data_IF_998478267523
#
_entry.id   IF_998478267523
#
_cell.length_a   1.000
_cell.length_b   1.000
_cell.length_c   1.000
_cell.angle_alpha   90.00
_cell.angle_beta   90.00
_cell.angle_gamma   90.00
#
_symmetry.space_group_name_H-M   'P 1'
#
loop_
_entity.id
_entity.type
_entity.pdbx_description
1 polymer ?
#
# COMPACT_ATOMS: atom_id res chain seq x y z
N UNK A 1 9.23 7.22 -5.66
CA UNK A 1 9.37 6.99 -6.76
C UNK A 1 10.52 5.43 -7.28
N UNK A 2 11.77 5.34 -6.56
CA UNK A 2 12.48 4.68 -6.27
C UNK A 2 12.12 3.12 -6.08
N UNK A 3 11.26 3.23 -4.74
CA UNK A 3 10.56 2.14 -4.35
C UNK A 3 9.53 1.73 -4.72
N UNK A 4 8.67 2.30 -5.40
CA UNK A 4 7.99 1.19 -6.19
C UNK A 4 8.45 0.75 -7.60
N UNK A 5 9.29 1.56 -8.15
CA UNK A 5 10.45 1.24 -9.69
C UNK A 5 10.76 -0.65 -9.35
N UNK A 6 11.66 -0.94 -7.99
CA UNK A 6 12.23 -1.99 -7.49
C UNK A 6 10.60 -3.18 -6.76
N UNK A 7 10.14 -2.68 -5.86
CA UNK A 7 8.84 -3.29 -5.97
C UNK A 7 7.96 -3.80 -7.21
N UNK A 8 7.92 -3.57 -8.53
CA UNK A 8 7.20 -3.82 -9.30
C UNK A 8 8.80 -4.86 -10.23
N UNK A 9 9.77 -4.41 -9.99
CA UNK A 9 11.13 -5.29 -10.83
C UNK A 9 10.97 -6.86 -9.62
N UNK A 10 10.60 -6.65 -8.69
CA UNK A 10 10.82 -7.98 -7.54
C UNK A 10 9.54 -8.41 -8.01
N UNK A 11 8.26 -8.12 -8.46
CA UNK A 11 7.23 -8.86 -8.65
C UNK A 11 7.39 -9.41 -9.92
N UNK A 12 8.10 -8.78 -10.73
CA UNK A 12 8.64 -9.34 -12.71
C UNK A 12 9.44 -10.04 -12.01
N UNK A 13 10.38 -10.45 -11.19
CA UNK A 13 11.36 -11.11 -11.04
C UNK A 13 10.83 -12.82 -10.16
N UNK A 14 9.94 -11.94 -9.21
CA UNK A 14 9.11 -13.87 -8.49
C UNK A 14 8.11 -14.05 -9.59
N UNK A 15 7.69 -13.44 -10.73
CA UNK A 15 6.61 -14.05 -11.75
C UNK A 15 7.42 -15.34 -13.11
N UNK A 16 8.42 -14.17 -13.11
CA UNK A 16 9.27 -14.76 -14.29
C UNK A 16 10.26 -15.78 -14.19
N UNK A 17 10.27 -16.18 -12.44
CA UNK A 17 11.36 -17.51 -12.15
C UNK A 17 10.51 -18.14 -11.93
N UNK A 18 10.50 -19.29 -12.43
CA UNK A 18 9.50 -20.43 -12.26
C UNK A 18 10.10 -21.36 -10.26
N UNK A 19 10.80 -21.25 -10.34
CA UNK A 19 11.81 -22.34 -8.86
C UNK A 19 11.02 -21.02 -7.61
N UNK A 20 11.15 -19.89 -8.03
CA UNK A 20 10.54 -18.83 -7.07
C UNK A 20 9.11 -19.26 -6.73
N UNK A 21 8.24 -19.21 -7.93
CA UNK A 21 6.79 -18.72 -7.88
C UNK A 21 6.42 -20.42 -7.19
N UNK A 22 6.88 -21.59 -7.74
CA UNK A 22 6.65 -22.18 -6.78
C UNK A 22 7.42 -22.47 -5.07
N UNK A 23 8.26 -22.01 -5.12
CA UNK A 23 8.50 -21.96 -3.57
C UNK A 23 7.59 -20.79 -2.79
N UNK A 24 7.41 -20.16 -3.45
CA UNK A 24 6.17 -19.09 -2.72
C UNK A 24 5.05 -19.52 -2.14
N UNK A 25 4.68 -20.90 -2.95
CA UNK A 25 3.38 -21.44 -3.42
C UNK A 25 3.39 -22.49 -2.21
N UNK A 26 4.45 -22.91 -2.13
CA UNK A 26 5.04 -24.28 -0.85
C UNK A 26 4.55 -23.56 0.43
N UNK A 27 4.46 -24.71 1.12
CA UNK A 27 3.97 -24.92 2.77
C UNK A 27 5.12 -23.52 3.17
N UNK A 28 5.85 -23.83 2.78
CA UNK A 28 7.48 -22.55 3.20
C UNK A 28 7.32 -21.20 3.00
N UNK A 29 6.59 -21.17 1.86
CA UNK A 29 6.40 -19.67 1.39
C UNK A 29 5.41 -19.31 2.34
N UNK A 30 4.63 -20.14 2.05
CA UNK A 30 3.05 -19.09 3.10
C UNK A 30 3.34 -18.87 4.77
N UNK A 31 4.09 -20.06 5.64
CA UNK A 31 5.16 -19.37 6.35
C UNK A 31 5.73 -18.00 6.85
N UNK A 32 6.53 -17.76 5.23
CA UNK A 32 7.43 -16.74 5.32
C UNK A 32 6.40 -15.24 5.05
N UNK A 33 5.21 -15.84 4.08
CA UNK A 33 4.13 -14.22 3.91
C UNK A 33 3.91 -13.81 5.04
N UNK A 34 3.54 -15.46 6.20
CA UNK A 34 3.02 -14.18 7.75
C UNK A 34 3.95 -13.95 8.59
N UNK A 35 4.81 -14.35 8.23
CA UNK A 35 6.17 -13.89 8.96
C UNK A 35 6.70 -12.79 8.12
N UNK A 36 6.54 -12.23 7.43
CA UNK A 36 6.62 -10.69 6.42
C UNK A 36 5.26 -9.78 6.85
N UNK A 37 4.68 -10.41 7.01
CA UNK A 37 3.35 -9.42 7.46
C UNK A 37 3.74 -9.15 9.20
N UNK A 38 3.79 -10.16 9.80
CA UNK A 38 4.12 -9.79 11.04
C UNK A 38 5.65 -8.48 11.19
N UNK A 39 6.70 -8.81 10.40
CA UNK A 39 7.45 -7.61 10.15
C UNK A 39 7.42 -6.28 9.61
N UNK A 40 6.25 -6.38 8.62
CA UNK A 40 5.60 -5.22 8.28
C UNK A 40 5.11 -4.44 9.12
N UNK A 41 4.05 -5.24 10.19
CA UNK A 41 3.26 -4.86 11.36
C UNK A 41 4.19 -4.04 12.13
N UNK A 42 5.34 -4.67 12.65
CA UNK A 42 6.52 -4.08 13.47
C UNK A 42 6.63 -3.04 13.52
N UNK A 43 7.18 -2.78 12.09
CA UNK A 43 7.97 -1.55 11.69
C UNK A 43 7.10 -0.90 11.68
N UNK A 44 5.57 -0.69 10.96
CA UNK A 44 5.15 0.05 10.79
C UNK A 44 4.46 0.43 11.55
N UNK A 45 4.12 0.19 12.63
CA UNK A 45 4.07 0.24 14.49
C UNK A 45 5.29 1.57 15.13
N UNK A 46 6.59 0.84 14.82
CA UNK A 46 7.49 1.50 15.42
C UNK A 46 7.46 3.06 14.73
N UNK A 47 7.63 2.99 13.18
CA UNK A 47 7.51 4.13 12.68
C UNK A 47 6.43 4.96 13.00
N UNK A 48 5.48 4.77 13.40
CA UNK A 48 4.55 5.83 13.09
C UNK A 48 4.24 6.09 15.02
N UNK A 49 4.13 5.51 15.73
CA UNK A 49 4.03 5.41 17.02
C UNK A 49 5.84 5.91 17.96
N UNK A 50 6.87 5.41 17.33
CA UNK A 50 7.90 6.40 17.97
C UNK A 50 8.82 7.76 16.88
N UNK A 51 7.98 8.86 17.13
CA UNK A 51 8.37 9.64 16.01
C UNK A 51 10.27 10.12 16.16
N UNK A 52 10.45 9.33 17.23
CA UNK A 52 12.25 9.27 17.62
C UNK A 52 12.57 8.83 16.58
N UNK A 53 12.22 7.04 16.47
CA UNK A 53 12.67 6.08 15.51
C UNK A 53 12.35 6.87 14.00
N UNK A 54 11.58 7.40 13.41
CA UNK A 54 11.55 8.09 12.70
C UNK A 54 12.04 9.24 11.85
N UNK A 55 13.12 10.28 13.07
CA UNK A 55 13.46 10.98 13.01
C UNK A 55 14.86 10.86 13.35
N UNK A 56 15.63 10.05 13.23
CA UNK A 56 16.74 9.62 13.99
C UNK A 56 17.63 8.63 12.70
N UNK A 57 18.28 9.43 12.16
CA UNK A 57 19.60 9.19 11.51
C UNK A 57 20.29 7.96 12.01
N UNK A 58 20.66 6.57 11.28
CA UNK A 58 20.50 6.04 10.41
C UNK A 58 19.03 5.03 10.93
N UNK A 59 18.65 4.89 11.84
CA UNK A 59 17.83 4.04 12.10
C UNK A 59 16.34 3.91 11.13
N UNK A 60 15.72 5.27 11.06
CA UNK A 60 14.78 5.59 10.12
C UNK A 60 14.85 4.76 9.00
N UNK A 61 15.97 5.11 8.00
CA UNK A 61 16.40 4.62 6.86
C UNK A 61 16.35 2.88 7.12
N UNK A 62 17.16 2.37 8.05
CA UNK A 62 17.31 1.03 8.30
C UNK A 62 15.71 0.42 8.52
N UNK A 63 14.71 1.01 9.58
CA UNK A 63 13.45 0.64 9.45
C UNK A 63 12.50 1.15 7.98
N UNK A 64 12.94 1.91 7.36
CA UNK A 64 12.31 2.10 5.84
C UNK A 64 12.34 0.81 5.35
N UNK A 65 13.64 0.83 4.75
CA UNK A 65 14.48 -0.88 4.44
C UNK A 65 13.38 -2.14 4.59
N UNK A 66 13.66 -1.83 6.07
CA UNK A 66 12.96 -3.45 6.43
C UNK A 66 11.47 -3.54 6.20
N UNK A 67 10.83 -2.21 6.19
CA UNK A 67 9.22 -2.31 6.02
C UNK A 67 8.89 -2.33 4.24
N UNK A 68 9.84 -1.74 3.84
CA UNK A 68 9.85 -1.52 2.05
C UNK A 68 10.13 -2.85 1.54
N UNK A 69 11.45 -4.04 1.70
CA UNK A 69 11.48 -5.13 1.68
C UNK A 69 10.06 -6.45 2.36
N UNK A 70 9.71 -6.44 3.58
CA UNK A 70 9.09 -7.07 3.82
C UNK A 70 7.42 -6.98 2.88
N UNK A 71 7.24 -5.83 2.58
CA UNK A 71 6.28 -5.25 1.49
C UNK A 71 6.39 -5.99 0.19
N UNK A 72 7.53 -5.72 -0.40
CA UNK A 72 8.04 -6.43 -1.44
C UNK A 72 7.67 -7.52 -1.83
N UNK A 73 8.14 -8.51 -0.99
CA UNK A 73 7.93 -9.84 -0.36
C UNK A 73 6.29 -10.11 -0.73
N UNK A 74 5.66 -9.73 0.25
CA UNK A 74 4.55 -9.56 0.17
C UNK A 74 3.81 -9.75 -1.17
N UNK A 75 4.09 -8.85 -1.63
CA UNK A 75 3.71 -8.27 -2.67
C UNK A 75 3.45 -9.33 -4.21
N UNK A 76 5.04 -9.54 -4.15
CA UNK A 76 5.97 -10.61 -5.08
C UNK A 76 5.22 -11.86 -4.53
N UNK A 77 4.96 -12.63 -3.06
CA UNK A 77 3.88 -13.81 -3.25
C UNK A 77 2.55 -13.45 -3.69
N UNK A 78 1.57 -12.33 -3.17
CA UNK A 78 0.43 -12.48 -3.96
C UNK A 78 0.67 -12.34 -5.37
N UNK A 79 1.67 -11.61 -6.36
CA UNK A 79 1.46 -11.49 -7.69
C UNK A 79 1.91 -13.54 -8.41
N UNK A 80 2.43 -13.49 -7.32
CA UNK A 80 2.96 -15.40 -7.96
C UNK A 80 1.35 -16.46 -8.49
N UNK A 81 0.53 -15.59 -7.49
CA UNK A 81 -0.94 -16.33 -7.83
C UNK A 81 -1.94 -15.48 -8.96
N UNK A 82 -1.59 -14.51 -9.58
CA UNK A 82 -2.04 -14.19 -10.89
C UNK A 82 -1.14 -14.72 -11.63
N UNK A 83 -1.93 -14.22 -12.59
CA UNK A 83 -1.47 -14.21 -14.73
C UNK A 83 -1.15 -12.93 -14.63
N UNK A 84 0.28 -12.90 -15.70
CA UNK A 84 1.23 -11.69 -16.29
C UNK A 84 0.14 -10.41 -16.62
N UNK A 85 -0.56 -11.31 -17.55
CA UNK A 85 -1.89 -10.00 -18.06
C UNK A 85 -2.49 -9.12 -17.07
N UNK A 86 -3.30 -10.21 -16.00
CA UNK A 86 -4.03 -9.11 -15.00
C UNK A 86 -3.17 -8.20 -13.98
N UNK A 87 -1.62 -8.48 -13.66
CA UNK A 87 -0.90 -7.81 -13.28
C UNK A 87 -0.25 -6.50 -13.77
N UNK A 88 0.21 -6.73 -15.52
CA UNK A 88 0.66 -5.74 -16.45
C UNK A 88 -1.12 -4.80 -16.30
N UNK A 89 -2.45 -5.48 -16.94
CA UNK A 89 -3.74 -4.12 -16.61
C UNK A 89 -3.97 -3.57 -15.29
N UNK A 90 -3.07 -4.49 -13.74
CA UNK A 90 -3.89 -3.55 -13.16
C UNK A 90 -2.76 -2.65 -12.83
N UNK A 91 -1.23 -2.82 -12.76
CA UNK A 91 0.09 -1.56 -12.97
C UNK A 91 -0.65 -0.35 -14.21
N UNK A 92 -1.13 -0.96 -14.96
CA UNK A 92 -1.49 0.30 -15.95
C UNK A 92 -2.68 1.21 -15.24
N UNK A 93 -3.85 0.52 -14.50
CA UNK A 93 -4.86 1.32 -14.11
C UNK A 93 -4.35 1.84 -12.74
N UNK A 94 -3.65 1.34 -12.01
CA UNK A 94 -2.97 2.41 -10.48
C UNK A 94 -2.16 3.24 -10.94
N UNK A 95 -1.28 3.19 -11.69
CA UNK A 95 -0.98 4.21 -12.57
C UNK A 95 -2.25 5.49 -13.13
N UNK A 96 -2.87 5.20 -13.90
CA UNK A 96 -3.95 6.23 -13.99
C UNK A 96 -4.57 6.84 -13.10
N UNK A 97 -4.79 5.72 -11.91
CA UNK A 97 -5.45 6.15 -10.76
C UNK A 97 -4.58 7.19 -10.07
N UNK A 98 -3.53 7.02 -9.53
CA UNK A 98 -2.62 7.28 -8.95
C UNK A 98 -2.26 9.13 -9.64
N UNK A 99 -1.87 8.78 -11.02
CA UNK A 99 -1.78 10.13 -11.90
C UNK A 99 -2.76 10.77 -11.72
N UNK A 100 -4.14 10.51 -12.09
CA UNK A 100 -5.43 11.43 -12.02
C UNK A 100 -5.80 11.75 -10.78
N UNK A 101 -5.75 11.16 -9.64
CA UNK A 101 -5.77 11.25 -8.39
C UNK A 101 -4.40 12.63 -7.46
N UNK A 102 -3.42 12.25 -8.10
CA UNK A 102 -2.94 13.58 -7.54
C UNK A 102 -2.73 14.85 -8.36
N UNK A 103 -3.09 14.60 -9.50
CA UNK A 103 -3.39 15.94 -10.83
C UNK A 103 -4.24 16.91 -9.95
N UNK A 104 -5.62 15.61 -9.94
CA UNK A 104 -6.88 16.47 -9.25
C UNK A 104 -6.47 17.17 -7.59
N UNK A 105 -5.66 16.51 -6.80
CA UNK A 105 -5.41 17.03 -5.75
C UNK A 105 -4.44 18.60 -5.52
N UNK A 106 -3.87 18.35 -6.75
CA UNK A 106 -2.99 19.76 -7.49
C UNK A 106 -3.81 20.68 -7.52
N UNK A 107 -5.19 20.24 -7.97
CA UNK A 107 -5.91 21.48 -8.91
C UNK A 107 -7.17 21.88 -8.00
N UNK A 108 -8.02 20.74 -7.33
CA UNK A 108 -8.50 21.43 -6.19
C UNK A 108 -8.09 22.24 -5.15
N UNK A 109 -9.72 23.32 -5.00
CA UNK A 109 -9.22 24.06 -3.68
C UNK A 109 -9.99 23.48 -2.22
N UNK A 110 -10.54 22.53 -2.37
CA UNK A 110 -11.31 21.24 -1.84
C UNK A 110 -10.20 20.96 -0.64
N UNK A 111 -10.00 21.22 0.81
CA UNK A 111 -9.07 20.89 1.25
C UNK A 111 -9.77 19.35 2.13
N UNK A 112 -9.20 18.41 1.30
CA UNK A 112 -9.44 16.75 2.18
C UNK A 112 -8.66 16.81 3.31
N UNK A 113 -7.71 17.07 3.36
CA UNK A 113 -6.91 16.98 4.85
C UNK A 113 -8.13 17.27 6.41
N UNK A 114 -9.29 18.06 6.32
CA UNK A 114 -10.27 18.55 6.65
C UNK A 114 -11.21 17.19 7.55
N UNK A 115 -11.03 16.18 6.42
CA UNK A 115 -11.80 14.74 7.03
C UNK A 115 -11.10 13.86 7.06
N UNK A 116 -10.15 14.27 8.54
CA UNK A 116 -9.06 12.70 8.93
C UNK A 116 -10.36 12.01 9.75
N UNK A 117 -11.13 12.53 10.41
CA UNK A 117 -12.88 11.61 10.67
C UNK A 117 -13.01 10.91 9.94
N UNK A 118 -13.60 11.12 9.33
CA UNK A 118 -13.94 10.23 7.66
C UNK A 118 -13.55 9.29 7.36
N UNK A 119 -12.19 9.33 7.09
CA UNK A 119 -11.10 8.64 6.80
C UNK A 119 -11.13 7.41 7.74
N UNK A 120 -11.21 7.87 9.46
CA UNK A 120 -10.54 6.57 10.11
C UNK A 120 -11.65 5.54 10.27
N UNK A 121 -13.10 6.51 10.41
CA UNK A 121 -14.33 5.56 10.32
C UNK A 121 -14.31 4.90 9.16
N UNK A 122 -14.18 5.17 7.84
CA UNK A 122 -13.98 4.32 6.02
C UNK A 122 -13.00 3.69 6.51
N UNK A 123 -11.68 3.71 7.28
CA UNK A 123 -10.84 2.52 7.64
C UNK A 123 -11.34 1.38 8.34
N UNK A 124 -12.08 1.67 9.39
CA UNK A 124 -12.77 1.30 10.42
C UNK A 124 -13.61 0.14 9.95
N UNK A 125 -14.70 0.68 8.80
CA UNK A 125 -15.34 0.24 8.12
C UNK A 125 -14.88 -0.89 7.14
N UNK A 126 -14.24 -0.29 6.36
CA UNK A 126 -13.16 -1.45 5.30
C UNK A 126 -12.87 -2.63 6.12
N UNK A 127 -11.79 -2.32 7.52
CA UNK A 127 -11.65 -3.42 8.36
C UNK A 127 -12.38 -4.53 8.68
N UNK A 128 -13.61 -4.34 9.18
CA UNK A 128 -14.68 -4.71 9.77
C UNK A 128 -15.29 -5.72 8.30
N UNK A 129 -15.47 -5.08 7.16
CA UNK A 129 -15.99 -6.04 6.21
C UNK A 129 -14.77 -6.81 5.76
N UNK A 130 -13.55 -6.45 5.53
CA UNK A 130 -12.81 -7.36 5.11
C UNK A 130 -12.31 -8.72 6.02
N UNK A 131 -12.45 -9.02 7.12
CA UNK A 131 -13.14 -9.78 8.08
C UNK A 131 -14.09 -10.48 7.73
N UNK A 132 -15.45 -10.09 7.71
CA UNK A 132 -16.30 -10.57 7.22
C UNK A 132 -16.17 -11.15 5.66
N UNK A 133 -15.06 -10.72 4.65
CA UNK A 133 -15.14 -11.02 3.46
C UNK A 133 -14.45 -12.40 3.64
N UNK A 134 -13.59 -12.38 4.74
CA UNK A 134 -12.67 -13.86 5.28
C UNK A 134 -13.09 -14.69 5.41
N UNK A 135 -14.37 -14.73 5.99
CA UNK A 135 -14.99 -15.85 6.24
C UNK A 135 -16.26 -16.32 5.66
N UNK A 136 -16.33 -15.01 4.51
CA UNK A 136 -17.59 -15.53 3.74
C UNK A 136 -17.47 -16.50 2.28
N UNK A 137 -16.40 -16.49 1.99
CA UNK A 137 -15.83 -16.99 1.05
C UNK A 137 -16.37 -16.88 -0.25
N UNK A 138 -17.10 -15.66 -0.40
CA UNK A 138 -18.31 -15.06 -1.82
C UNK A 138 -17.30 -14.55 -2.86
N UNK A 139 -17.44 -15.02 -3.74
CA UNK A 139 -16.05 -14.06 -4.97
C UNK A 139 -16.96 -12.48 -5.49
N UNK A 140 -18.30 -12.45 -5.19
CA UNK A 140 -19.23 -11.23 -5.77
C UNK A 140 -18.53 -9.95 -4.44
N UNK A 141 -18.55 -10.83 -2.94
CA UNK A 141 -18.61 -9.86 -2.10
C UNK A 141 -16.84 -9.37 -1.79
N UNK A 142 -15.93 -10.08 -2.28
CA UNK A 142 -14.40 -9.63 -2.56
C UNK A 142 -14.42 -9.33 -3.51
N UNK A 143 -15.22 -9.32 -4.64
CA UNK A 143 -15.25 -8.07 -5.80
C UNK A 143 -15.69 -6.54 -5.25
N UNK A 144 -16.52 -6.89 -4.39
CA UNK A 144 -17.24 -5.68 -3.79
C UNK A 144 -16.37 -4.74 -2.77
N UNK A 145 -15.66 -5.84 -1.98
CA UNK A 145 -14.53 -5.36 -0.86
C UNK A 145 -13.52 -4.25 -2.01
N UNK A 146 -12.87 -5.30 -2.72
CA UNK A 146 -11.70 -3.97 -3.65
C UNK A 146 -12.27 -3.08 -4.49
N UNK A 147 -13.49 -3.22 -5.10
CA UNK A 147 -13.77 -1.94 -5.01
C UNK A 147 -14.14 -0.57 -4.80
N UNK A 148 -14.71 -0.90 -3.16
CA UNK A 148 -14.78 -0.07 -2.11
C UNK A 148 -13.11 0.22 -1.61
N UNK A 149 -11.87 -0.94 -1.24
CA UNK A 149 -10.95 -0.28 -1.42
C UNK A 149 -9.96 0.25 -2.10
N UNK A 150 -10.28 0.30 -3.94
CA UNK A 150 -9.85 1.32 -4.69
C UNK A 150 -10.07 2.59 -4.31
N UNK A 151 -11.73 2.42 -3.88
CA UNK A 151 -11.67 4.41 -4.01
C UNK A 151 -11.53 4.69 -2.81
N UNK A 152 -11.55 3.88 -1.75
CA UNK A 152 -11.11 4.36 -0.05
C UNK A 152 -9.39 4.90 -0.57
N UNK A 153 -9.30 3.81 -0.67
CA UNK A 153 -7.44 4.33 -0.89
C UNK A 153 -6.98 5.48 -2.00
N UNK A 154 -8.02 5.75 -2.73
CA UNK A 154 -7.52 6.86 -3.54
C UNK A 154 -7.96 8.21 -3.01
N UNK A 155 -8.83 8.19 -2.17
CA UNK A 155 -8.95 9.14 -1.10
C UNK A 155 -8.09 9.60 -0.10
N UNK A 156 -7.54 8.29 0.63
CA UNK A 156 -6.14 8.30 1.06
C UNK A 156 -5.32 9.09 0.64
N UNK A 157 -4.84 8.35 -0.67
CA UNK A 157 -3.89 8.99 -1.85
C UNK A 157 -4.18 10.66 -2.26
N UNK A 158 -5.64 11.21 -1.94
CA UNK A 158 -5.92 12.29 -2.15
C UNK A 158 -4.94 13.43 -0.74
N UNK A 159 -5.34 12.89 0.02
CA UNK A 159 -5.52 13.49 1.32
C UNK A 159 -3.68 13.52 1.99
N UNK A 160 -3.23 12.19 1.39
CA UNK A 160 -1.84 12.67 1.97
C UNK A 160 -0.73 13.32 0.96
N UNK A 161 -1.69 13.23 -0.29
CA UNK A 161 -0.58 14.44 -1.53
C UNK A 161 -0.91 15.65 -1.19
N UNK A 162 -2.08 15.99 -0.52
CA UNK A 162 -2.28 17.59 -0.06
C UNK A 162 -1.70 18.09 1.13
N UNK A 163 -1.02 16.39 1.94
CA UNK A 163 -0.79 17.22 2.93
C UNK A 163 0.92 17.30 2.84
N UNK A 164 1.53 16.42 2.03
CA UNK A 164 2.69 16.51 1.26
C UNK A 164 2.96 17.56 0.40
N UNK A 165 2.06 18.23 -0.35
CA UNK A 165 2.36 19.38 -0.72
C UNK A 165 2.29 21.13 0.22
N UNK A 166 1.88 20.69 1.46
CA UNK A 166 1.44 21.84 2.27
C UNK A 166 0.43 23.21 1.61
N UNK A 167 0.09 23.99 1.95
CA UNK A 167 -0.87 25.25 2.05
C UNK A 167 -2.28 24.98 2.38
N UNK A 168 -2.63 23.95 3.58
CA UNK A 168 -3.74 23.48 4.38
C UNK A 168 -3.79 23.62 5.35
N UNK A 169 -4.81 23.22 6.09
CA UNK A 169 -4.75 23.11 7.26
C UNK A 169 -4.19 21.91 8.27
N UNK A 170 -3.55 20.92 7.58
CA UNK A 170 -2.27 19.92 7.96
C UNK A 170 -1.24 20.13 7.09
N UNK A 171 -0.24 20.28 7.53
CA UNK A 171 1.26 19.96 6.60
C UNK A 171 2.09 19.09 7.73
N UNK A 172 2.68 18.14 6.38
CA UNK A 172 3.93 17.34 7.30
C UNK A 172 4.90 18.23 7.27
N UNK A 173 5.91 18.13 8.22
CA UNK A 173 6.96 18.78 8.95
C UNK A 173 8.09 18.38 7.31
N UNK A 174 8.57 19.27 6.92
CA UNK A 174 9.52 18.57 5.79
C UNK A 174 10.57 17.59 6.35
N UNK A 175 11.20 17.83 7.64
CA UNK A 175 11.70 16.60 8.28
C UNK A 175 11.36 15.34 8.19
N UNK A 176 9.60 15.12 7.95
CA UNK A 176 9.49 13.91 7.74
C UNK A 176 8.92 12.91 6.53
N UNK A 177 10.41 13.70 5.60
CA UNK A 177 10.11 12.97 4.16
C UNK A 177 9.80 11.79 4.27
N UNK A 178 10.45 11.20 5.15
CA UNK A 178 10.93 9.55 4.87
C UNK A 178 8.82 8.82 5.59
N UNK A 179 8.58 9.23 6.33
CA UNK A 179 6.59 9.36 6.66
C UNK A 179 5.92 9.63 5.61
N UNK A 180 6.14 10.86 4.83
CA UNK A 180 5.39 11.25 3.48
C UNK A 180 5.40 10.15 2.39
N UNK A 181 7.12 9.89 2.34
CA UNK A 181 7.12 8.64 1.14
C UNK A 181 6.56 7.16 1.28
N UNK A 182 6.67 6.99 2.32
CA UNK A 182 5.89 6.07 3.20
C UNK A 182 4.54 5.66 2.75
N UNK A 183 4.05 6.43 3.28
CA UNK A 183 2.25 7.00 3.09
C UNK A 183 1.87 6.46 1.61
N UNK A 184 2.71 7.44 0.95
CA UNK A 184 2.31 7.55 -0.63
C UNK A 184 2.36 5.93 -1.23
N UNK A 185 3.67 5.74 -0.54
CA UNK A 185 3.88 4.09 -1.16
C UNK A 185 3.18 3.32 -0.74
N UNK A 186 2.29 2.83 0.33
CA UNK A 186 1.64 2.32 1.01
C UNK A 186 0.10 2.05 0.21
N UNK A 187 0.00 3.37 0.02
CA UNK A 187 -1.55 3.72 -0.55
C UNK A 187 -1.35 3.54 -2.01
N UNK A 188 -0.81 3.75 -3.24
CA UNK A 188 -0.03 3.25 -4.22
C UNK A 188 -0.21 1.41 -4.03
N UNK A 189 0.53 1.24 -2.91
CA UNK A 189 0.54 -0.71 -3.12
C UNK A 189 -0.84 -1.61 -3.00
N UNK A 190 -1.78 -0.69 -1.83
CA UNK A 190 -2.63 -1.10 -1.66
C UNK A 190 -3.78 -0.87 -3.05
N UNK A 191 -4.00 0.60 -3.56
CA UNK A 191 -4.75 0.69 -4.83
C UNK A 191 -4.02 -0.55 -5.99
N UNK A 192 -3.31 -0.82 -5.92
CA UNK A 192 -2.72 -1.59 -7.07
C UNK A 192 -3.05 -3.76 -6.16
N UNK A 193 -3.15 -4.06 -5.26
CA UNK A 193 -3.68 -5.20 -4.37
C UNK A 193 -4.69 -4.93 -4.74
N UNK A 194 -6.28 -4.26 -4.40
CA UNK A 194 -7.08 -4.35 -4.79
C UNK A 194 -7.73 -4.33 -6.22
N UNK A 195 -7.01 -2.98 -7.02
CA UNK A 195 -7.02 -3.76 -8.64
C UNK A 195 -6.49 -5.09 -9.11
N UNK A 196 -5.55 -5.43 -8.54
CA UNK A 196 -5.31 -6.85 -8.91
C UNK A 196 -6.35 -7.87 -8.36
N UNK A 197 -7.12 -7.67 -7.64
CA UNK A 197 -7.93 -8.32 -6.89
C UNK A 197 -9.48 -8.69 -7.41
N UNK A 198 -9.70 -7.33 -8.34
CA UNK A 198 -10.85 -7.56 -9.02
C UNK A 198 -10.78 -8.72 -10.65
#
# INVERSE_FOLDING_TARGET
MIQLSITFGCIALFHFTPPVREYVQSQNGRWLYFASYGVFLVTYFALVCSQRAARRYPLNLILLGILTLSMRYMMGVISAYYKIESILIAVGITAVVCFGVTLFSFQTKYDFTSCFGVLFVMSLALLAFGIVCAFTYSRILYTVYAGLGVVAFSIFLAVDVQLIMGGKRHEISAEDHIFASLMLYIDIIYIFVFILSL
#
